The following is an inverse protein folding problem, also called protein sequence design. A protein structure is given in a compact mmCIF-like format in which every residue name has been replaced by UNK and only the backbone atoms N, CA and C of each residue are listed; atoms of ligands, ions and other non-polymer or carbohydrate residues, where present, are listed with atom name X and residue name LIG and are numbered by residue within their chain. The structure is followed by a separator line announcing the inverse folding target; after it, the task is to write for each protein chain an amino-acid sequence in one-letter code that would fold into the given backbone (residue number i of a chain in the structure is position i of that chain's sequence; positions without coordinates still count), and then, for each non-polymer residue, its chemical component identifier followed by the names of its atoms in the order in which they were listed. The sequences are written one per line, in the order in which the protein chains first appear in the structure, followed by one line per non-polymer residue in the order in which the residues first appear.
data_IF_271999986813
#
_entry.id   IF_271999986813
#
_cell.length_a   1.000
_cell.length_b   1.000
_cell.length_c   1.000
_cell.angle_alpha   90.00
_cell.angle_beta   90.00
_cell.angle_gamma   90.00
#
_symmetry.space_group_name_H-M   'P 1'
#
loop_
_entity.id
_entity.type
_entity.pdbx_description
1 polymer ?
#
# COMPACT_ATOMS: atom_id res chain seq x y z
N UNK A 1 -17.47 4.31 11.62
CA UNK A 1 -16.74 4.67 9.99
C UNK A 1 -15.35 3.68 10.01
N UNK A 2 -15.92 3.18 8.41
CA UNK A 2 -14.53 2.39 7.74
C UNK A 2 -13.54 2.98 7.58
N UNK A 3 -12.29 2.69 7.90
CA UNK A 3 -10.75 2.93 7.43
C UNK A 3 -10.95 3.89 6.12
N UNK A 4 -11.68 3.73 4.79
CA UNK A 4 -11.99 4.47 4.06
C UNK A 4 -12.63 5.29 4.14
N UNK A 5 -13.78 5.50 5.08
CA UNK A 5 -14.41 6.60 5.21
C UNK A 5 -13.30 7.87 6.15
N UNK A 6 -12.78 7.03 7.13
CA UNK A 6 -11.54 8.27 8.16
C UNK A 6 -10.74 8.37 7.24
N UNK A 7 -10.43 8.10 6.50
CA UNK A 7 -9.28 8.53 5.50
C UNK A 7 -9.65 9.88 4.30
N UNK A 8 -11.04 9.30 3.96
CA UNK A 8 -11.61 10.44 2.95
C UNK A 8 -12.17 11.73 3.91
N UNK A 9 -12.67 11.15 5.29
CA UNK A 9 -12.70 12.45 5.83
C UNK A 9 -11.72 13.09 6.34
N UNK A 10 -10.97 12.50 7.09
CA UNK A 10 -9.71 13.76 7.16
C UNK A 10 -9.35 14.34 5.84
N UNK A 11 -8.84 13.45 4.52
CA UNK A 11 -8.74 14.77 3.60
C UNK A 11 -9.73 15.74 3.09
N UNK A 12 -11.04 15.27 3.24
CA UNK A 12 -12.05 16.60 3.17
C UNK A 12 -11.95 17.52 4.20
N UNK A 13 -11.23 17.46 5.43
CA UNK A 13 -11.22 18.37 6.66
C UNK A 13 -12.47 18.37 7.27
N UNK A 14 -12.82 16.61 7.31
CA UNK A 14 -14.18 16.92 8.37
C UNK A 14 -13.95 16.26 9.26
N UNK A 15 -14.77 16.05 10.65
CA UNK A 15 -14.54 14.94 12.08
C UNK A 15 -14.19 13.91 11.65
N UNK A 16 -13.48 12.99 12.56
CA UNK A 16 -13.60 11.27 12.47
C UNK A 16 -13.24 10.79 13.51
N UNK A 17 -13.74 9.58 13.90
CA UNK A 17 -13.78 9.06 15.25
C UNK A 17 -12.11 8.88 15.90
N UNK A 18 -11.37 8.85 15.15
CA UNK A 18 -9.72 8.89 15.29
C UNK A 18 -8.96 9.61 14.17
N UNK A 19 -7.75 9.72 14.28
CA UNK A 19 -6.66 9.74 13.59
C UNK A 19 -6.76 8.72 12.29
N UNK A 20 -6.48 8.84 11.16
CA UNK A 20 -6.05 7.97 9.89
C UNK A 20 -4.49 7.97 9.47
N UNK A 21 -4.14 6.17 9.71
CA UNK A 21 -3.02 6.55 8.84
C UNK A 21 -2.87 5.39 8.08
N UNK A 22 -2.08 6.28 7.13
CA UNK A 22 -1.60 5.77 5.60
C UNK A 22 -0.35 6.06 5.02
N UNK A 23 0.09 5.29 4.42
CA UNK A 23 1.24 5.48 3.64
C UNK A 23 1.26 5.68 2.07
N UNK A 24 1.03 6.70 1.61
CA UNK A 24 0.75 6.82 0.03
C UNK A 24 1.92 6.77 -0.84
N UNK A 25 3.07 6.58 -0.48
CA UNK A 25 4.42 5.55 -1.00
C UNK A 25 4.75 4.27 -0.28
N UNK A 26 6.05 3.72 -1.22
CA UNK A 26 6.04 2.40 -0.79
C UNK A 26 6.11 2.01 0.62
N UNK A 27 5.50 0.93 1.12
CA UNK A 27 6.07 1.24 2.80
C UNK A 27 6.68 -0.71 3.24
N UNK A 28 7.48 -0.95 1.74
CA UNK A 28 7.56 -2.69 1.71
C UNK A 28 9.03 -2.60 2.48
N UNK A 29 8.71 -3.72 3.07
CA UNK A 29 10.57 -3.87 4.12
C UNK A 29 10.56 -4.96 3.78
N UNK A 30 11.98 -5.60 3.90
CA UNK A 30 12.29 -7.19 3.54
C UNK A 30 11.78 -8.23 4.69
N UNK A 31 11.27 -7.86 6.02
CA UNK A 31 10.60 -8.79 6.78
C UNK A 31 9.59 -8.48 5.72
N UNK A 32 8.45 -7.78 5.47
CA UNK A 32 7.26 -7.47 5.05
C UNK A 32 7.27 -8.97 3.59
N UNK A 33 8.51 -8.72 3.04
CA UNK A 33 8.20 -9.55 2.09
C UNK A 33 8.43 -11.07 2.31
N UNK A 34 9.44 -11.31 3.58
CA UNK A 34 9.43 -12.99 4.54
C UNK A 34 7.94 -13.09 4.27
N UNK A 35 7.34 -12.21 5.37
CA UNK A 35 6.45 -12.67 6.11
C UNK A 35 4.63 -13.02 4.65
N UNK A 36 4.97 -12.16 3.91
CA UNK A 36 4.21 -12.26 2.90
C UNK A 36 4.41 -13.29 1.95
N UNK A 37 5.53 -13.67 1.36
CA UNK A 37 6.25 -15.09 0.94
C UNK A 37 5.96 -13.69 -0.94
N UNK A 38 6.48 -12.88 -1.03
CA UNK A 38 6.43 -11.81 -1.91
C UNK A 38 7.18 -10.61 -2.02
N UNK A 39 8.17 -10.87 -2.53
CA UNK A 39 9.44 -10.34 -3.11
C UNK A 39 9.65 -9.35 -4.16
N UNK A 40 10.70 -8.56 -4.05
CA UNK A 40 11.23 -7.74 -5.83
C UNK A 40 11.99 -8.54 -6.06
N UNK A 41 12.31 -8.84 -7.12
CA UNK A 41 11.44 -7.97 -8.27
C UNK A 41 10.25 -8.33 -8.38
N UNK A 42 9.87 -9.58 -8.19
CA UNK A 42 7.97 -10.37 -8.97
C UNK A 42 7.07 -9.33 -8.20
N UNK A 43 7.01 -9.04 -6.81
CA UNK A 43 6.26 -8.08 -6.79
C UNK A 43 5.67 -6.87 -7.50
N UNK A 44 6.68 -6.13 -8.28
CA UNK A 44 6.38 -5.40 -8.91
C UNK A 44 5.61 -5.46 -10.57
N UNK A 45 5.39 -6.52 -10.57
CA UNK A 45 4.73 -6.97 -12.06
C UNK A 45 3.80 -8.21 -12.10
N UNK A 46 4.20 -9.15 -10.99
CA UNK A 46 3.27 -10.02 -10.17
C UNK A 46 1.99 -9.56 -9.79
N UNK A 47 0.38 -9.04 -10.50
CA UNK A 47 -0.59 -8.92 -9.72
C UNK A 47 -0.81 -9.41 -8.38
N UNK A 48 -0.74 -11.14 -7.86
CA UNK A 48 -0.84 -11.70 -7.18
C UNK A 48 0.33 -11.24 -5.71
N UNK A 49 1.29 -11.34 -6.38
CA UNK A 49 2.30 -10.86 -5.30
C UNK A 49 2.85 -9.71 -5.10
N UNK A 50 2.09 -8.45 -5.97
CA UNK A 50 1.89 -7.40 -5.50
C UNK A 50 0.99 -7.42 -4.12
N UNK A 51 -0.47 -7.60 -4.80
CA UNK A 51 -1.85 -7.93 -3.60
C UNK A 51 -1.18 -8.44 -2.31
N UNK A 52 -0.12 -9.84 -2.05
CA UNK A 52 -0.02 -10.12 -1.14
C UNK A 52 0.51 -9.35 -0.19
N UNK A 53 2.09 -8.63 -0.59
CA UNK A 53 2.80 -7.70 -0.25
C UNK A 53 2.14 -6.45 0.22
N UNK A 54 1.15 -5.95 -0.45
CA UNK A 54 0.40 -5.15 -0.25
C UNK A 54 -0.53 -5.06 1.25
N UNK A 55 -1.33 -5.79 1.30
CA UNK A 55 -2.11 -6.07 2.50
C UNK A 55 -1.39 -6.18 3.84
N UNK A 56 0.15 -6.48 3.61
CA UNK A 56 1.05 -6.27 5.02
C UNK A 56 0.65 -5.12 5.45
N UNK A 57 0.30 -4.18 4.87
CA UNK A 57 -0.21 -2.72 5.84
C UNK A 57 -0.74 -2.62 6.07
N UNK A 58 -2.10 -3.33 5.88
CA UNK A 58 -3.72 -3.39 6.53
C UNK A 58 -3.15 -4.84 7.85
N UNK A 59 -2.60 -5.80 7.60
CA UNK A 59 -3.40 -6.90 8.02
C UNK A 59 -1.88 -6.86 9.45
N UNK A 60 -0.11 -6.52 8.85
CA UNK A 60 0.59 -6.58 10.07
C UNK A 60 0.63 -4.85 10.74
N UNK A 61 0.49 -3.79 9.88
CA UNK A 61 0.82 -2.71 10.28
C UNK A 61 -0.52 -1.87 10.62
N UNK A 62 -1.91 -2.08 10.51
CA UNK A 62 -2.81 -1.76 10.55
C UNK A 62 -3.18 -0.68 10.51
N UNK A 63 -2.64 -0.34 9.45
CA UNK A 63 -3.03 1.23 8.56
C UNK A 63 -4.42 1.04 7.89
N UNK A 64 -4.92 2.34 7.40
CA UNK A 64 -6.10 2.20 7.01
C UNK A 64 -6.46 2.26 5.42
N UNK A 65 -5.28 2.28 5.02
CA UNK A 65 -4.92 2.35 3.14
C UNK A 65 -3.70 1.14 3.16
N UNK A 66 -4.27 1.15 2.29
CA UNK A 66 -2.85 0.45 1.21
C UNK A 66 -2.51 1.19 0.13
N UNK A 67 -1.41 1.62 -0.30
CA UNK A 67 -0.70 2.10 -1.67
C UNK A 67 -0.05 0.79 -2.38
N UNK A 68 -1.02 0.17 -2.99
CA UNK A 68 -0.28 -1.50 -3.45
C UNK A 68 0.76 -1.02 -4.57
N UNK A 69 1.35 -0.17 -4.93
CA UNK A 69 2.47 -0.07 -5.77
C UNK A 69 3.51 0.43 -5.15
N UNK A 70 4.46 -0.40 -5.63
CA UNK A 70 5.82 -0.21 -5.05
C UNK A 70 7.35 0.60 -5.72
N UNK A 71 6.84 1.18 -6.76
CA UNK A 71 7.78 2.05 -8.11
C UNK A 71 6.75 2.82 -8.31
N UNK A 72 7.83 3.91 -8.68
CA UNK A 72 7.29 5.01 -9.67
C UNK A 72 7.71 5.26 -10.82
N UNK A 73 8.39 3.81 -11.50
CA UNK A 73 8.85 3.99 -12.49
C UNK A 73 7.89 3.06 -13.61
N UNK A 74 6.76 2.73 -13.61
CA UNK A 74 5.85 1.86 -14.03
C UNK A 74 5.34 2.39 -15.07
N UNK A 75 4.96 3.82 -15.17
CA UNK A 75 5.03 4.46 -16.59
C UNK A 75 5.85 4.42 -17.80
N UNK A 76 7.04 4.81 -17.42
CA UNK A 76 8.46 5.32 -17.72
C UNK A 76 8.85 3.59 -18.86
N UNK A 77 8.41 2.72 -17.75
CA UNK A 77 8.67 1.37 -18.37
C UNK A 77 7.57 1.02 -19.45
N UNK A 78 6.53 0.78 -19.38
CA UNK A 78 5.14 1.11 -20.06
C UNK A 78 5.73 1.88 -21.59
N UNK A 79 6.81 2.75 -21.89
CA UNK A 79 6.41 3.48 -22.31
C UNK A 79 8.19 3.71 -22.97
N UNK A 80 8.62 2.28 -22.87
CA UNK A 80 9.85 2.05 -23.50
C UNK A 80 11.34 2.50 -22.52
N UNK A 81 11.29 2.90 -21.69
CA UNK A 81 12.72 2.98 -20.61
C UNK A 81 13.01 1.90 -20.18
#
# INVERSE_FOLDING_TARGET
MTPKEIILNILSKKETLRRGVANPVSSTTIKQMEMMNSFFPEAHYDAKKMYELSRANYEILEYDAIMPVFSVVIEAYALGC
#
